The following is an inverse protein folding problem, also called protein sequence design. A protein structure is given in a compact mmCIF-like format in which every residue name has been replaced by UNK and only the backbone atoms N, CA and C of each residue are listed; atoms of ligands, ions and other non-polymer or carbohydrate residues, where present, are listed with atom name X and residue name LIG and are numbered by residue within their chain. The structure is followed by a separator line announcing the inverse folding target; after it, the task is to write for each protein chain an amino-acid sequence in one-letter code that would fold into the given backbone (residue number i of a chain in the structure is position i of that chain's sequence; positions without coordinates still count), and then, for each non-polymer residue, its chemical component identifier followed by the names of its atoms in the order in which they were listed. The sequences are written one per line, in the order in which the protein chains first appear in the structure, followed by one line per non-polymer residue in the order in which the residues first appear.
data_IF_056497453650
#
_entry.id   IF_056497453650
#
_cell.length_a   1.000
_cell.length_b   1.000
_cell.length_c   1.000
_cell.angle_alpha   90.00
_cell.angle_beta   90.00
_cell.angle_gamma   90.00
#
_symmetry.space_group_name_H-M   'P 1'
#
loop_
_entity.id
_entity.type
_entity.pdbx_description
1 polymer ?
#
# COMPACT_ATOMS: atom_id res chain seq x y z
N UNK A 1 -17.08 21.75 -25.02
CA UNK A 1 -15.65 20.16 -25.61
C UNK A 1 -15.05 20.06 -24.31
N UNK A 2 -15.24 18.87 -23.46
CA UNK A 2 -14.01 18.74 -22.52
C UNK A 2 -12.46 18.32 -23.06
N UNK A 3 -11.46 18.44 -22.35
CA UNK A 3 -9.95 18.24 -22.92
C UNK A 3 -9.28 17.27 -22.15
N UNK A 4 -9.29 16.25 -23.42
CA UNK A 4 -8.96 15.20 -23.21
C UNK A 4 -7.23 14.60 -22.98
N UNK A 5 -7.11 14.08 -21.26
CA UNK A 5 -5.96 13.21 -21.20
C UNK A 5 -5.42 12.04 -21.56
N UNK A 6 -4.86 11.29 -22.31
CA UNK A 6 -4.55 10.49 -21.89
C UNK A 6 -3.22 9.54 -21.69
N UNK A 7 -3.51 8.16 -20.89
CA UNK A 7 -2.91 7.18 -21.03
C UNK A 7 -2.34 7.96 -18.93
N UNK A 8 -3.16 8.21 -18.77
CA UNK A 8 -2.86 8.66 -17.15
C UNK A 8 -2.48 7.96 -15.93
N UNK A 9 -1.66 8.27 -15.33
CA UNK A 9 -1.31 6.75 -14.32
C UNK A 9 -2.40 7.28 -12.99
N UNK A 10 -3.03 5.84 -12.95
CA UNK A 10 -3.95 5.86 -11.98
C UNK A 10 -2.94 5.47 -10.30
N UNK A 11 -3.57 7.17 -9.54
CA UNK A 11 -2.92 6.51 -7.96
C UNK A 11 -4.16 5.99 -7.20
N UNK A 12 -4.95 5.02 -7.50
CA UNK A 12 -6.04 4.24 -6.72
C UNK A 12 -5.59 2.98 -5.61
N UNK A 13 -4.62 2.41 -6.33
CA UNK A 13 -3.95 1.17 -5.61
C UNK A 13 -2.35 0.92 -6.23
N UNK A 14 -1.95 -0.15 -5.55
CA UNK A 14 -0.37 -0.71 -6.16
C UNK A 14 -0.47 -0.82 -7.53
N UNK A 15 -1.26 -1.34 -8.33
CA UNK A 15 -1.50 -1.45 -9.93
C UNK A 15 -0.79 -0.44 -10.74
N UNK A 16 -1.48 0.63 -10.50
CA UNK A 16 -1.03 2.13 -10.73
C UNK A 16 -1.28 1.92 -12.64
N UNK A 17 -2.19 1.92 -12.68
CA UNK A 17 -2.58 1.71 -14.49
C UNK A 17 -2.59 2.80 -15.04
N UNK A 18 -1.78 2.51 -16.18
CA UNK A 18 -1.01 3.35 -16.90
C UNK A 18 -1.91 3.51 -18.33
N UNK A 19 -3.06 2.93 -18.13
CA UNK A 19 -3.87 3.32 -19.64
C UNK A 19 -5.35 4.09 -19.48
N UNK A 20 -5.14 5.04 -18.35
CA UNK A 20 -6.40 5.83 -18.18
C UNK A 20 -6.82 6.58 -18.75
N UNK A 21 -7.73 7.28 -19.52
CA UNK A 21 -7.86 8.46 -20.46
C UNK A 21 -9.06 9.40 -19.47
N UNK A 22 -8.71 10.14 -18.86
CA UNK A 22 -9.34 11.76 -18.58
C UNK A 22 -9.96 12.62 -19.28
N UNK A 23 -11.22 12.82 -18.92
CA UNK A 23 -11.96 14.13 -19.97
C UNK A 23 -12.30 14.77 -18.61
N UNK A 24 -11.44 16.58 -18.91
CA UNK A 24 -11.40 17.38 -17.91
C UNK A 24 -12.86 18.29 -18.72
N UNK A 25 -13.74 19.27 -17.64
CA UNK A 25 -14.08 20.65 -18.10
C UNK A 25 -13.77 21.36 -17.15
N UNK A 26 -13.01 22.36 -17.67
CA UNK A 26 -12.40 23.19 -16.60
C UNK A 26 -11.31 22.63 -15.75
N UNK A 27 -11.72 22.96 -14.55
CA UNK A 27 -10.77 21.88 -13.57
C UNK A 27 -11.77 20.55 -12.62
N UNK A 28 -12.47 20.46 -13.63
CA UNK A 28 -13.34 19.10 -13.27
C UNK A 28 -13.01 18.10 -14.25
N UNK A 29 -13.92 17.02 -13.52
CA UNK A 29 -13.33 15.44 -14.22
C UNK A 29 -14.17 15.38 -14.49
N UNK A 30 -15.19 14.69 -15.91
CA UNK A 30 -16.38 14.99 -15.76
C UNK A 30 -16.23 13.37 -16.60
N UNK A 31 -15.08 12.80 -17.01
CA UNK A 31 -15.15 11.04 -17.55
C UNK A 31 -13.86 10.43 -17.28
N UNK A 32 -13.52 9.44 -16.70
CA UNK A 32 -12.61 8.76 -16.74
C UNK A 32 -12.93 7.34 -17.67
N UNK A 33 -12.02 6.67 -18.72
CA UNK A 33 -12.42 5.84 -19.25
C UNK A 33 -10.97 4.68 -18.51
N UNK A 34 -11.43 3.33 -18.51
CA UNK A 34 -10.30 2.27 -18.12
C UNK A 34 -9.87 2.25 -16.82
N UNK A 35 -11.15 2.96 -15.80
CA UNK A 35 -10.96 2.82 -14.35
C UNK A 35 -11.57 1.40 -13.87
N UNK A 36 -11.14 1.66 -12.48
CA UNK A 36 -11.87 0.25 -11.42
C UNK A 36 -12.37 1.32 -10.27
N UNK A 37 -13.30 0.53 -9.63
CA UNK A 37 -13.66 1.74 -8.16
C UNK A 37 -13.27 2.38 -7.00
N UNK A 38 -11.55 1.90 -7.57
CA UNK A 38 -10.92 2.22 -6.70
C UNK A 38 -10.04 3.58 -7.35
N UNK A 39 -10.04 3.63 -8.86
CA UNK A 39 -9.62 4.88 -9.40
C UNK A 39 -10.95 5.37 -9.32
N UNK A 40 -11.98 5.32 -9.70
CA UNK A 40 -13.41 5.99 -9.87
C UNK A 40 -13.43 6.99 -8.48
N UNK A 41 -13.17 6.51 -7.32
CA UNK A 41 -12.87 6.75 -5.97
C UNK A 41 -11.99 7.87 -5.87
N UNK A 42 -11.41 7.77 -6.58
CA UNK A 42 -9.62 8.86 -6.82
C UNK A 42 -10.08 10.38 -7.99
N UNK A 43 -10.73 9.98 -8.61
CA UNK A 43 -10.83 10.85 -9.62
C UNK A 43 -11.91 11.93 -9.35
N UNK A 44 -13.45 10.81 -9.57
CA UNK A 44 -14.72 11.51 -9.04
C UNK A 44 -14.94 11.74 -7.78
N UNK A 45 -14.54 13.03 -6.74
CA UNK A 45 -15.18 14.13 -6.04
C UNK A 45 -16.97 13.49 -5.76
N UNK A 46 -17.13 12.78 -6.35
CA UNK A 46 -18.57 12.49 -5.61
C UNK A 46 -19.78 13.14 -5.40
N UNK A 47 -20.18 13.60 -6.74
CA UNK A 47 -21.28 14.43 -6.35
C UNK A 47 -22.59 13.49 -7.28
N UNK A 48 -22.39 12.48 -8.01
CA UNK A 48 -22.68 11.71 -9.00
C UNK A 48 -22.99 10.17 -8.70
N UNK A 49 -22.43 9.62 -7.88
CA UNK A 49 -22.96 8.35 -7.59
C UNK A 49 -23.62 8.04 -6.58
N UNK A 50 -25.01 7.61 -6.66
CA UNK A 50 -25.74 7.85 -5.75
C UNK A 50 -25.45 7.18 -4.18
N UNK A 51 -24.64 6.60 -3.88
CA UNK A 51 -24.52 6.52 -2.41
C UNK A 51 -24.15 7.60 -1.18
N UNK A 52 -24.90 7.20 -0.11
CA UNK A 52 -25.09 8.87 0.62
C UNK A 52 -24.03 8.55 1.93
N UNK A 53 -22.55 8.48 1.65
CA UNK A 53 -21.54 8.98 1.78
C UNK A 53 -20.64 9.31 1.16
N UNK A 54 -20.22 10.75 0.73
CA UNK A 54 -19.88 10.99 0.06
C UNK A 54 -18.17 11.01 0.83
N UNK A 55 -17.17 11.53 0.01
CA UNK A 55 -15.73 11.57 0.59
C UNK A 55 -15.77 12.71 0.36
N UNK A 56 -16.32 14.09 1.58
CA UNK A 56 -15.82 15.20 1.42
C UNK A 56 -14.66 16.01 1.30
N UNK A 57 -14.21 16.41 -0.02
CA UNK A 57 -12.77 16.82 -0.68
C UNK A 57 -12.79 18.16 0.40
N UNK A 58 -11.49 18.08 1.00
CA UNK A 58 -11.04 19.06 2.24
C UNK A 58 -10.75 20.37 1.40
N UNK A 59 -10.86 21.35 1.60
CA UNK A 59 -10.27 22.59 0.39
C UNK A 59 -9.74 24.07 1.67
N UNK A 60 -10.28 24.06 3.14
CA UNK A 60 -9.88 24.64 3.80
C UNK A 60 -9.23 23.62 5.38
N UNK A 61 -7.77 24.82 5.64
CA UNK A 61 -7.29 24.43 6.45
C UNK A 61 -7.98 25.06 7.65
N UNK A 62 -7.93 24.01 8.30
CA UNK A 62 -8.41 23.93 10.02
C UNK A 62 -7.75 24.11 11.48
N UNK A 63 -8.15 24.78 12.74
CA UNK A 63 -7.48 24.32 13.92
C UNK A 63 -8.78 24.25 14.39
N UNK A 64 -8.58 23.45 15.44
CA UNK A 64 -9.29 22.87 16.98
C UNK A 64 -9.63 23.71 17.91
N UNK A 65 -10.50 24.38 18.03
CA UNK A 65 -10.80 25.64 19.16
C UNK A 65 -11.82 24.87 19.74
N UNK A 66 -11.19 24.69 21.25
CA UNK A 66 -12.12 23.53 21.86
C UNK A 66 -12.73 22.59 21.50
N UNK A 67 -13.83 22.05 21.12
CA UNK A 67 -14.67 21.34 20.47
C UNK A 67 -15.02 21.33 18.90
N UNK A 68 -14.58 22.17 18.49
CA UNK A 68 -14.85 22.52 16.86
C UNK A 68 -13.74 23.17 16.21
N UNK A 69 -13.92 22.58 15.09
CA UNK A 69 -12.66 23.06 13.42
C UNK A 69 -12.92 24.33 13.54
N UNK A 70 -12.47 25.39 13.09
CA UNK A 70 -12.76 26.63 12.56
C UNK A 70 -11.83 26.91 11.49
N UNK A 71 -12.08 26.97 10.34
CA UNK A 71 -11.33 27.92 9.32
C UNK A 71 -10.22 28.77 9.66
N UNK A 72 -8.58 28.79 9.40
CA UNK A 72 -8.04 29.60 9.44
C UNK A 72 -7.07 29.38 7.77
N UNK A 73 -6.04 30.86 7.91
CA UNK A 73 -5.59 31.35 7.15
C UNK A 73 -4.06 29.30 6.83
N UNK A 74 -3.68 29.24 5.87
CA UNK A 74 -2.62 27.90 6.02
C UNK A 74 -1.76 28.66 7.01
N UNK A 75 -1.00 29.50 6.87
CA UNK A 75 -0.18 30.00 7.51
C UNK A 75 0.03 29.95 9.12
N UNK A 76 -1.33 30.14 9.58
CA UNK A 76 -1.54 29.64 11.17
C UNK A 76 -1.71 28.50 11.07
N UNK A 77 -2.40 27.66 10.32
CA UNK A 77 -2.88 26.26 10.49
C UNK A 77 -1.39 25.48 10.44
N UNK A 78 -0.45 26.04 9.54
CA UNK A 78 1.35 25.37 9.70
C UNK A 78 1.90 25.70 10.92
N UNK A 79 2.02 26.97 11.57
CA UNK A 79 2.22 27.45 12.85
C UNK A 79 1.59 26.52 13.74
N UNK A 80 0.35 26.31 14.05
CA UNK A 80 0.22 25.51 14.78
C UNK A 80 0.78 24.49 14.86
N UNK A 81 0.44 23.62 13.54
CA UNK A 81 1.20 22.39 13.22
C UNK A 81 2.34 22.19 14.08
N UNK A 82 3.33 23.06 13.48
CA UNK A 82 4.92 23.12 13.71
C UNK A 82 4.85 23.35 15.63
N UNK A 83 4.38 23.96 15.77
CA UNK A 83 3.98 24.34 17.27
C UNK A 83 3.71 23.40 18.25
N UNK A 84 2.66 22.39 17.80
CA UNK A 84 2.42 21.33 18.14
C UNK A 84 3.56 20.14 18.15
N UNK A 85 4.06 19.46 17.30
CA UNK A 85 4.87 18.71 16.57
C UNK A 85 6.90 18.99 17.49
N UNK A 86 6.78 20.36 17.49
CA UNK A 86 8.26 20.60 18.14
C UNK A 86 7.74 20.17 19.52
N UNK A 87 6.65 20.34 20.25
CA UNK A 87 6.70 20.29 21.63
C UNK A 87 6.76 19.07 22.12
N UNK A 88 6.46 18.06 20.93
CA UNK A 88 6.22 16.47 21.55
C UNK A 88 7.78 16.01 21.91
N UNK A 89 8.09 15.03 22.80
CA UNK A 89 9.02 14.83 23.29
C UNK A 89 9.03 13.12 22.60
N UNK A 90 7.73 12.44 21.80
CA UNK A 90 7.93 11.16 21.04
C UNK A 90 6.55 11.39 20.34
N UNK A 91 7.13 12.06 19.52
CA UNK A 91 6.11 12.54 17.97
C UNK A 91 6.75 11.28 16.83
N UNK A 92 5.10 10.83 16.31
CA UNK A 92 5.10 9.85 15.55
C UNK A 92 4.31 10.57 14.41
N UNK A 93 4.61 9.52 12.69
CA UNK A 93 4.62 10.29 11.51
C UNK A 93 4.07 8.95 11.44
N UNK A 94 3.05 8.98 11.13
CA UNK A 94 1.89 7.65 10.17
C UNK A 94 1.83 7.89 8.76
N UNK A 95 1.49 6.67 8.35
CA UNK A 95 1.11 6.48 7.11
C UNK A 95 2.07 6.97 5.72
N UNK A 96 1.76 7.69 4.92
CA UNK A 96 2.64 7.81 3.50
C UNK A 96 2.30 7.13 2.50
N UNK A 97 1.68 5.85 2.57
CA UNK A 97 1.55 4.94 1.92
C UNK A 97 0.71 5.38 0.67
N UNK A 98 -0.16 5.97 0.96
CA UNK A 98 -1.00 6.86 0.00
C UNK A 98 -0.41 8.22 -0.15
N UNK A 99 0.57 8.64 -0.43
CA UNK A 99 1.69 9.75 -0.59
C UNK A 99 2.56 9.59 -1.74
N UNK A 100 3.03 10.55 -2.41
CA UNK A 100 4.02 10.31 -3.56
C UNK A 100 5.26 9.78 -2.90
N UNK A 101 6.39 9.59 -4.32
CA UNK A 101 7.46 9.76 -2.94
C UNK A 101 8.81 10.57 -2.42
N UNK A 102 8.07 12.03 -3.11
CA UNK A 102 8.84 12.86 -2.80
C UNK A 102 7.91 13.72 -1.68
N UNK A 103 6.93 13.17 -1.36
CA UNK A 103 5.97 13.79 0.15
C UNK A 103 6.74 12.16 1.13
N UNK A 104 7.22 11.21 0.41
CA UNK A 104 7.68 10.38 1.47
C UNK A 104 8.63 10.85 2.02
N UNK A 105 9.78 11.37 1.03
CA UNK A 105 11.27 11.65 1.36
C UNK A 105 11.52 13.12 2.07
N UNK A 106 10.37 13.95 2.15
CA UNK A 106 10.04 15.18 2.59
C UNK A 106 9.57 14.66 4.20
N UNK A 107 9.02 13.67 4.67
CA UNK A 107 8.07 13.32 5.81
C UNK A 107 9.67 12.50 6.23
N UNK A 108 10.43 11.50 5.84
CA UNK A 108 11.95 11.16 6.17
C UNK A 108 12.78 12.30 6.57
N UNK A 109 12.62 13.07 5.60
CA UNK A 109 13.33 13.99 5.93
C UNK A 109 12.92 14.99 8.03
N UNK A 110 11.73 15.15 7.69
CA UNK A 110 11.12 16.00 8.72
C UNK A 110 10.59 14.69 10.09
N UNK A 111 10.77 13.91 10.39
CA UNK A 111 11.00 12.82 11.13
C UNK A 111 12.64 12.74 11.57
N UNK A 112 13.58 12.96 10.94
CA UNK A 112 15.08 13.53 11.46
C UNK A 112 14.72 14.24 12.33
N UNK A 113 14.54 15.54 11.71
CA UNK A 113 14.30 17.09 12.42
C UNK A 113 13.78 16.97 13.50
N UNK A 114 11.95 16.51 13.37
CA UNK A 114 11.67 15.90 15.19
C UNK A 114 12.10 14.73 15.85
N UNK A 115 13.06 14.23 15.51
CA UNK A 115 13.17 12.91 16.05
C UNK A 115 12.23 11.70 16.24
N UNK A 116 11.47 11.80 15.14
CA UNK A 116 10.57 11.38 15.62
C UNK A 116 10.19 9.73 15.28
N UNK A 117 9.77 9.17 15.46
CA UNK A 117 9.07 7.62 14.67
C UNK A 117 8.06 7.64 13.84
N UNK A 118 8.87 7.09 12.13
CA UNK A 118 7.83 7.25 10.86
C UNK A 118 7.78 5.93 10.75
N UNK A 119 6.02 5.35 10.73
CA UNK A 119 5.64 4.11 10.75
C UNK A 119 4.26 4.24 9.29
N UNK A 120 5.20 3.56 8.56
CA UNK A 120 4.57 3.10 7.38
C UNK A 120 2.46 2.36 7.75
N UNK A 121 1.73 2.98 6.85
CA UNK A 121 0.15 1.99 7.34
C UNK A 121 0.14 0.98 6.71
N UNK A 122 0.85 0.39 6.62
CA UNK A 122 1.51 -1.20 5.80
C UNK A 122 1.82 -2.23 6.79
N UNK A 123 3.20 -1.64 7.69
CA UNK A 123 3.90 -2.08 8.06
C UNK A 123 3.94 -3.39 8.27
N UNK A 124 2.88 -4.43 8.91
CA UNK A 124 3.13 -5.39 9.35
C UNK A 124 2.63 -6.43 8.13
N UNK A 125 2.62 -5.88 7.10
CA UNK A 125 2.33 -6.51 5.54
C UNK A 125 3.58 -6.76 4.60
N UNK A 126 3.98 -5.00 4.30
CA UNK A 126 4.99 -5.15 3.94
C UNK A 126 6.66 -5.03 4.23
N UNK A 127 6.79 -4.73 5.54
CA UNK A 127 8.39 -4.89 6.17
C UNK A 127 9.06 -6.53 5.68
N UNK A 128 7.57 -7.40 6.38
CA UNK A 128 8.34 -8.53 6.07
C UNK A 128 8.86 -9.29 5.00
N UNK A 129 7.53 -8.78 3.96
CA UNK A 129 8.15 -8.73 2.64
C UNK A 129 9.68 -8.16 1.85
N UNK A 130 9.76 -7.31 2.39
CA UNK A 130 10.78 -6.50 2.71
C UNK A 130 12.23 -7.27 2.40
N UNK A 131 11.88 -7.49 3.87
CA UNK A 131 13.03 -7.95 4.90
C UNK A 131 13.00 -9.35 4.41
N UNK A 132 12.63 -10.07 4.02
CA UNK A 132 12.36 -11.65 3.18
C UNK A 132 13.52 -11.35 1.89
N UNK A 133 13.46 -10.47 0.93
CA UNK A 133 13.96 -9.79 -0.06
C UNK A 133 15.45 -9.91 0.26
N UNK A 134 15.39 -9.20 1.57
CA UNK A 134 17.11 -8.69 1.84
C UNK A 134 17.95 -9.95 2.42
N UNK A 135 16.94 -10.94 3.06
CA UNK A 135 17.91 -12.24 3.57
C UNK A 135 17.83 -13.33 2.58
N UNK A 136 17.20 -13.46 1.19
CA UNK A 136 17.06 -14.33 0.48
C UNK A 136 17.06 -14.17 -0.88
N UNK A 137 17.09 -12.85 -1.11
CA UNK A 137 16.96 -12.63 -2.59
C UNK A 137 15.40 -13.32 -2.99
N UNK A 138 15.21 -12.45 -3.99
CA UNK A 138 14.03 -12.55 -4.62
C UNK A 138 13.90 -12.17 -6.25
N UNK A 139 13.56 -13.44 -7.50
CA UNK A 139 13.31 -12.73 -8.62
C UNK A 139 12.63 -12.01 -8.89
N UNK A 140 13.06 -10.74 -9.32
CA UNK A 140 11.90 -9.94 -9.94
C UNK A 140 12.06 -9.59 -11.41
N UNK A 141 10.24 -9.30 -11.69
CA UNK A 141 10.41 -8.70 -13.09
C UNK A 141 9.43 -7.60 -13.22
N UNK A 142 9.14 -6.50 -14.42
CA UNK A 142 7.98 -5.81 -14.53
C UNK A 142 6.90 -6.41 -14.65
N UNK A 143 5.57 -6.42 -14.22
CA UNK A 143 4.40 -7.08 -14.02
C UNK A 143 3.79 -7.59 -15.61
N UNK A 144 4.73 -6.63 -16.51
CA UNK A 144 4.41 -6.81 -17.82
C UNK A 144 5.08 -8.12 -18.61
N UNK A 145 6.48 -8.50 -17.89
CA UNK A 145 6.90 -9.37 -18.16
C UNK A 145 5.66 -11.12 -17.76
N UNK A 146 5.18 -10.24 -16.33
CA UNK A 146 4.00 -11.43 -16.13
C UNK A 146 3.05 -11.69 -17.39
N UNK A 147 2.21 -10.62 -17.41
CA UNK A 147 1.69 -10.44 -18.94
C UNK A 147 1.68 -11.17 -19.70
N UNK A 148 2.92 -11.45 -20.53
CA UNK A 148 3.60 -11.66 -21.40
C UNK A 148 3.71 -13.29 -21.28
N UNK A 149 4.74 -13.96 -20.04
CA UNK A 149 5.31 -15.36 -19.77
C UNK A 149 4.49 -16.04 -19.15
N UNK A 150 3.84 -15.17 -18.18
CA UNK A 150 3.42 -16.82 -17.02
C UNK A 150 2.09 -17.27 -17.31
N UNK A 151 2.34 -18.54 -17.03
CA UNK A 151 1.16 -19.48 -17.68
C UNK A 151 0.66 -20.43 -16.30
N UNK A 152 1.30 -20.23 -15.06
CA UNK A 152 0.99 -20.28 -14.12
C UNK A 152 1.07 -19.31 -12.70
N UNK A 153 -0.26 -18.63 -11.92
CA UNK A 153 -0.70 -17.59 -11.35
C UNK A 153 -1.38 -18.41 -10.07
N UNK A 154 -0.57 -17.71 -8.83
CA UNK A 154 -0.50 -18.40 -7.69
C UNK A 154 -0.74 -17.04 -6.87
N UNK A 155 -2.30 -17.30 -6.13
CA UNK A 155 -2.99 -16.10 -5.32
C UNK A 155 -2.57 -16.90 -3.42
N UNK A 156 -2.06 -16.13 -3.22
CA UNK A 156 -2.27 -16.69 -1.63
C UNK A 156 -2.25 -15.49 -0.76
N UNK A 157 -3.45 -15.79 -0.12
CA UNK A 157 -3.78 -14.87 0.93
C UNK A 157 -4.06 -13.45 0.57
N UNK A 158 -4.92 -13.80 -1.11
CA UNK A 158 -5.31 -12.68 -1.69
C UNK A 158 -6.44 -12.52 -1.99
N UNK A 159 -7.10 -11.27 -2.60
CA UNK A 159 -8.43 -11.01 -3.16
C UNK A 159 -8.67 -9.68 -3.78
N UNK A 160 -7.27 -9.75 -4.78
CA UNK A 160 -7.23 -8.83 -6.05
C UNK A 160 -8.59 -7.98 -6.22
N UNK A 161 -9.63 -9.01 -6.55
CA UNK A 161 -10.95 -8.25 -7.06
C UNK A 161 -11.66 -7.30 -5.94
N UNK A 162 -10.84 -6.98 -5.25
CA UNK A 162 -11.11 -6.23 -4.00
C UNK A 162 -10.08 -5.30 -3.69
N UNK A 163 -8.93 -5.81 -3.90
CA UNK A 163 -7.49 -4.86 -3.30
C UNK A 163 -7.04 -3.95 -4.64
N UNK A 164 -7.04 -5.09 -5.89
CA UNK A 164 -6.24 -4.51 -7.41
C UNK A 164 -6.99 -4.78 -8.71
N UNK A 165 -8.55 -4.39 -8.72
CA UNK A 165 -9.47 -5.00 -9.25
C UNK A 165 -8.68 -5.39 -10.83
N UNK A 166 -7.94 -4.65 -11.68
CA UNK A 166 -7.69 -4.28 -12.94
C UNK A 166 -6.16 -5.39 -12.74
N UNK A 167 -5.57 -5.61 -11.38
CA UNK A 167 -4.46 -6.88 -11.30
C UNK A 167 -4.72 -7.86 -12.11
N UNK A 168 -6.19 -8.32 -12.10
CA UNK A 168 -6.42 -9.99 -12.60
C UNK A 168 -6.72 -9.52 -13.89
N UNK A 169 -7.34 -7.95 -14.61
CA UNK A 169 -7.45 -8.22 -15.83
C UNK A 169 -6.24 -8.08 -16.40
N UNK A 170 -5.24 -7.09 -16.11
CA UNK A 170 -3.91 -6.51 -16.78
C UNK A 170 -3.07 -7.40 -16.62
N UNK A 171 -2.47 -8.10 -15.54
CA UNK A 171 -1.38 -9.02 -15.71
C UNK A 171 -1.22 -10.50 -14.45
N UNK A 172 -2.49 -10.46 -14.63
CA UNK A 172 -2.46 -11.96 -13.95
C UNK A 172 -3.78 -12.77 -15.06
N UNK A 173 -5.13 -13.07 -14.44
CA UNK A 173 -5.91 -14.18 -14.78
C UNK A 173 -5.99 -14.48 -16.39
N UNK A 174 -7.16 -12.97 -16.58
CA UNK A 174 -7.41 -12.12 -18.11
C UNK A 174 -6.23 -11.74 -19.04
N UNK A 175 -5.37 -11.55 -18.45
CA UNK A 175 -3.91 -10.53 -19.73
C UNK A 175 -4.06 -11.65 -20.29
N UNK A 176 -3.85 -10.95 -22.12
CA UNK A 176 -3.25 -11.18 -22.76
C UNK A 176 -1.99 -10.73 -22.95
N UNK A 177 -0.90 -12.26 -23.27
CA UNK A 177 0.65 -11.59 -23.59
C UNK A 177 0.78 -12.85 -24.68
N UNK A 178 1.92 -12.24 -24.39
CA UNK A 178 3.02 -13.34 -25.89
C UNK A 178 3.08 -14.50 -25.60
N UNK A 179 2.66 -15.11 -24.94
CA UNK A 179 2.63 -16.89 -24.42
C UNK A 179 1.39 -16.98 -23.48
N UNK A 180 0.66 -16.46 -23.66
CA UNK A 180 -0.90 -16.59 -23.02
C UNK A 180 -1.65 -15.78 -23.74
N UNK A 181 -1.44 -16.09 -25.62
CA UNK A 181 -2.86 -15.02 -26.04
C UNK A 181 -4.16 -15.40 -25.88
N UNK A 182 -4.35 -16.67 -25.18
CA UNK A 182 -6.27 -16.86 -25.13
C UNK A 182 -6.40 -16.49 -23.82
N UNK A 183 -5.34 -16.14 -22.99
CA UNK A 183 -5.51 -15.28 -22.07
C UNK A 183 -5.80 -15.97 -20.60
N UNK A 184 -7.02 -16.40 -20.28
CA UNK A 184 -7.31 -17.41 -18.84
C UNK A 184 -7.07 -19.12 -19.19
N UNK A 185 -7.28 -19.04 -20.89
CA UNK A 185 -7.71 -20.42 -21.02
C UNK A 185 -6.33 -20.94 -20.99
N UNK A 186 -5.14 -20.14 -21.26
CA UNK A 186 -3.63 -20.33 -21.77
C UNK A 186 -3.02 -20.16 -19.99
N UNK A 187 -3.76 -20.17 -18.85
CA UNK A 187 -2.84 -19.87 -17.65
C UNK A 187 -3.36 -20.83 -16.69
N UNK A 188 -2.98 -21.72 -15.61
CA UNK A 188 -3.05 -22.24 -14.80
C UNK A 188 -3.66 -21.17 -13.51
N UNK A 189 -4.48 -21.09 -12.75
CA UNK A 189 -4.95 -20.38 -11.63
C UNK A 189 -4.82 -21.54 -10.27
N UNK A 190 -4.57 -20.76 -9.10
CA UNK A 190 -4.64 -21.64 -7.94
C UNK A 190 -4.63 -20.18 -6.87
N UNK A 191 -5.61 -20.68 -5.87
CA UNK A 191 -5.47 -19.88 -4.61
C UNK A 191 -5.11 -20.60 -3.70
N UNK A 192 -4.68 -19.89 -2.97
CA UNK A 192 -4.52 -20.57 -1.16
C UNK A 192 -5.04 -19.35 -0.15
N UNK A 193 -5.97 -19.79 0.38
CA UNK A 193 -6.47 -18.82 1.49
C UNK A 193 -7.78 -19.66 2.74
N UNK A 194 -8.02 -19.02 3.70
CA UNK A 194 -8.85 -19.20 4.57
C UNK A 194 -10.15 -19.49 4.60
N UNK A 195 -10.74 -18.67 3.22
CA UNK A 195 -11.66 -18.80 2.79
C UNK A 195 -12.11 -19.02 1.19
N UNK A 196 -13.11 -19.20 0.56
CA UNK A 196 -13.19 -19.07 -0.65
C UNK A 196 -14.03 -17.32 -0.86
N UNK A 197 -13.29 -16.49 -1.37
CA UNK A 197 -13.79 -15.13 -2.10
C UNK A 197 -13.94 -15.67 -3.70
N UNK A 198 -14.34 -14.55 -3.70
CA UNK A 198 -15.03 -14.00 -5.57
C UNK A 198 -13.80 -14.23 -6.73
N UNK A 199 -12.34 -14.20 -6.29
CA UNK A 199 -11.54 -14.59 -6.59
C UNK A 199 -11.17 -15.87 -7.11
N UNK A 200 -12.25 -16.82 -6.04
CA UNK A 200 -11.89 -18.89 -6.37
C UNK A 200 -13.07 -18.88 -7.59
N UNK A 201 -13.83 -18.33 -8.06
CA UNK A 201 -14.25 -18.62 -9.12
C UNK A 201 -13.60 -18.78 -10.15
N UNK A 202 -12.29 -17.47 -10.76
CA UNK A 202 -11.22 -18.00 -11.83
C UNK A 202 -10.61 -18.83 -11.16
N UNK A 203 -10.75 -19.54 -9.91
CA UNK A 203 -9.22 -20.57 -9.64
C UNK A 203 -10.04 -22.21 -9.46
N UNK A 204 -9.49 -22.57 -10.75
CA UNK A 204 -9.76 -24.26 -10.76
C UNK A 204 -9.07 -25.04 -9.42
N UNK A 205 -7.62 -24.79 -8.97
CA UNK A 205 -7.33 -24.76 -7.71
C UNK A 205 -7.72 -24.22 -6.36
N UNK A 206 -8.56 -24.31 -5.62
CA UNK A 206 -8.38 -23.94 -4.63
C UNK A 206 -8.13 -24.46 -3.07
N UNK A 207 -6.68 -24.37 -2.03
CA UNK A 207 -6.53 -24.97 -1.06
C UNK A 207 -7.48 -24.25 0.34
N UNK A 208 -7.84 -24.48 0.53
CA UNK A 208 -7.88 -24.07 1.72
C UNK A 208 -7.17 -24.62 3.05
N UNK A 209 -6.76 -23.59 3.92
CA UNK A 209 -6.08 -23.71 4.83
C UNK A 209 -6.69 -22.93 6.51
N UNK A 210 -6.28 -23.58 7.34
CA UNK A 210 -6.64 -22.39 8.54
C UNK A 210 -5.68 -21.93 9.05
N UNK A 211 -5.74 -20.72 9.82
CA UNK A 211 -4.83 -19.26 9.61
C UNK A 211 -3.53 -20.10 10.80
N UNK A 212 -2.28 -20.06 10.65
CA UNK A 212 -1.03 -20.81 10.85
C UNK A 212 -0.57 -22.09 10.32
N UNK A 213 -1.76 -22.21 9.35
CA UNK A 213 -1.26 -23.24 8.77
C UNK A 213 -0.43 -23.11 7.37
N UNK A 214 0.20 -22.34 7.18
CA UNK A 214 0.82 -21.70 5.66
C UNK A 214 2.23 -22.09 5.75
N UNK A 215 2.90 -22.02 7.06
CA UNK A 215 4.22 -22.62 7.16
C UNK A 215 4.56 -24.13 6.58
N UNK A 216 3.25 -24.96 7.13
CA UNK A 216 3.07 -26.29 7.10
C UNK A 216 3.19 -26.77 5.77
N UNK A 217 2.09 -25.94 5.17
CA UNK A 217 1.91 -25.86 3.54
C UNK A 217 2.93 -25.68 2.95
N UNK A 218 3.79 -24.30 3.09
CA UNK A 218 5.07 -24.23 2.25
C UNK A 218 5.92 -25.72 2.29
N UNK A 219 6.03 -25.76 3.59
CA UNK A 219 7.34 -26.92 3.60
C UNK A 219 6.98 -28.45 3.13
N UNK A 220 6.05 -28.54 3.34
CA UNK A 220 5.26 -29.88 2.80
C UNK A 220 5.41 -30.03 1.16
N UNK A 221 4.89 -28.48 0.43
CA UNK A 221 5.29 -28.49 -1.53
C UNK A 221 6.15 -28.78 -1.35
N UNK A 222 7.38 -27.71 -0.32
CA UNK A 222 8.79 -27.87 -1.10
C UNK A 222 9.50 -29.27 -0.42
N UNK A 223 9.24 -30.11 0.12
CA UNK A 223 9.45 -31.42 0.41
C UNK A 223 8.90 -32.33 -0.70
N UNK A 224 7.74 -32.47 -1.27
CA UNK A 224 7.17 -33.15 -2.10
C UNK A 224 8.20 -32.52 -3.30
N UNK A 225 8.17 -31.21 -3.92
CA UNK A 225 9.01 -31.02 -5.09
C UNK A 225 10.66 -31.24 -5.24
N UNK A 226 11.14 -31.35 -3.73
CA UNK A 226 12.44 -32.12 -3.62
C UNK A 226 12.32 -33.41 -3.70
N UNK A 227 11.31 -34.04 -4.07
CA UNK A 227 11.14 -35.83 -4.07
C UNK A 227 11.50 -36.57 -2.59
N UNK A 228 11.75 -35.98 -1.18
CA UNK A 228 11.26 -36.61 -0.25
C UNK A 228 9.94 -36.89 0.49
N UNK A 229 10.27 -37.96 0.74
CA UNK A 229 8.97 -38.30 1.35
C UNK A 229 8.22 -37.71 2.40
N UNK A 230 7.14 -37.59 1.76
CA UNK A 230 6.14 -36.71 2.77
C UNK A 230 4.59 -37.63 2.92
N UNK A 231 4.71 -38.69 3.76
CA UNK A 231 3.39 -39.77 3.62
C UNK A 231 2.24 -39.03 3.98
N UNK A 232 1.83 -38.01 4.49
CA UNK A 232 0.63 -37.18 5.30
C UNK A 232 1.04 -35.83 5.27
N UNK A 233 1.16 -35.31 4.55
CA UNK A 233 1.33 -33.84 4.54
C UNK A 233 -0.27 -33.22 5.45
N UNK A 234 0.30 -32.50 6.39
CA UNK A 234 -0.29 -31.97 7.19
C UNK A 234 -1.63 -31.19 6.70
N UNK A 235 -1.87 -30.32 5.58
CA UNK A 235 -2.86 -29.82 4.83
C UNK A 235 -3.58 -30.52 3.70
N UNK A 236 -4.26 -30.52 3.63
CA UNK A 236 -5.30 -31.09 2.71
C UNK A 236 -5.41 -30.31 1.44
N UNK A 237 -4.59 -30.94 0.30
CA UNK A 237 -4.40 -30.86 -0.96
C UNK A 237 -3.03 -29.86 -1.21
N UNK A 238 -2.09 -30.38 -0.61
CA UNK A 238 -0.17 -30.18 -0.72
C UNK A 238 -0.14 -30.78 -1.63
N UNK A 239 -0.55 -31.78 -1.97
CA UNK A 239 0.25 -32.45 -3.39
C UNK A 239 -0.38 -32.18 -4.10
N UNK A 240 -1.58 -31.78 -4.25
CA UNK A 240 -2.01 -30.95 -5.88
C UNK A 240 -1.64 -29.48 -5.96
N UNK A 241 -1.30 -28.61 -5.26
CA UNK A 241 -0.40 -27.64 -5.06
C UNK A 241 0.66 -27.58 -5.55
N UNK A 242 1.99 -28.91 -4.82
CA UNK A 242 3.01 -29.19 -5.71
C UNK A 242 3.04 -29.50 -6.75
N UNK A 243 1.73 -30.63 -7.50
CA UNK A 243 1.68 -31.04 -8.88
C UNK A 243 1.33 -29.82 -9.80
N UNK A 244 0.48 -28.56 -9.08
CA UNK A 244 0.08 -27.55 -9.87
C UNK A 244 1.60 -26.44 -9.82
N UNK A 245 2.13 -26.23 -9.29
CA UNK A 245 3.33 -25.66 -8.96
C UNK A 245 4.94 -26.38 -10.33
N UNK A 246 4.89 -27.67 -10.14
CA UNK A 246 5.92 -28.81 -11.33
C UNK A 246 5.30 -28.47 -12.72
N UNK A 247 4.06 -27.52 -12.73
CA UNK A 247 4.00 -28.05 -14.45
C UNK A 247 4.34 -26.89 -14.81
N UNK A 248 4.40 -25.55 -14.15
CA UNK A 248 4.54 -24.12 -14.82
C UNK A 248 5.97 -24.39 -15.59
N UNK A 249 6.05 -23.03 -16.42
CA UNK A 249 7.39 -22.96 -16.96
C UNK A 249 7.83 -21.41 -16.51
N UNK A 250 6.47 -20.69 -16.59
CA UNK A 250 6.62 -19.42 -15.76
C UNK A 250 5.63 -19.37 -14.83
N UNK A 251 5.98 -18.85 -13.43
CA UNK A 251 5.01 -18.79 -12.76
C UNK A 251 4.87 -17.45 -11.38
N UNK A 252 3.78 -16.74 -11.38
CA UNK A 252 3.58 -16.05 -10.03
C UNK A 252 3.14 -16.26 -8.92
N UNK A 253 3.77 -16.02 -8.08
CA UNK A 253 2.74 -15.88 -6.44
C UNK A 253 2.66 -14.64 -6.12
N UNK A 254 1.50 -14.26 -5.98
CA UNK A 254 0.76 -13.01 -5.41
C UNK A 254 0.26 -13.19 -3.98
N UNK A 255 0.69 -12.09 -3.31
CA UNK A 255 0.21 -12.31 -1.72
C UNK A 255 -0.11 -10.86 -1.35
N UNK A 256 -0.96 -11.54 -1.07
CA UNK A 256 -2.22 -10.44 -0.03
C UNK A 256 -2.30 -10.09 1.03
N UNK A 257 -2.87 -9.51 1.79
CA UNK A 257 -2.91 -9.39 3.72
C UNK A 257 -3.43 -10.26 4.17
N UNK A 258 -3.88 -10.96 3.75
CA UNK A 258 -3.92 -12.50 4.58
C UNK A 258 -3.00 -13.30 4.91
N UNK A 259 -2.23 -13.10 4.50
CA UNK A 259 -0.53 -13.70 5.09
C UNK A 259 -0.45 -13.20 6.98
N UNK A 260 -1.00 -11.48 6.69
CA UNK A 260 -0.59 -11.22 8.00
C UNK A 260 -1.75 -11.49 9.44
N UNK A 261 -2.48 -12.61 8.97
CA UNK A 261 -3.24 -13.47 10.30
C UNK A 261 -1.93 -14.58 10.49
N UNK A 262 -0.82 -15.05 10.00
CA UNK A 262 -0.17 -15.57 10.51
C UNK A 262 1.11 -15.30 10.87
N UNK A 263 2.85 -15.90 11.28
CA UNK A 263 4.16 -15.14 11.39
C UNK A 263 4.35 -14.74 10.31
N UNK A 264 3.70 -13.60 9.84
CA UNK A 264 4.29 -12.99 8.22
C UNK A 264 5.93 -13.18 7.92
N UNK A 265 6.89 -12.70 8.77
CA UNK A 265 7.82 -12.74 8.14
C UNK A 265 8.56 -14.59 7.86
N UNK A 266 8.00 -15.29 8.61
CA UNK A 266 8.47 -16.27 8.56
C UNK A 266 7.61 -17.28 6.98
N UNK A 267 6.53 -16.63 7.11
CA UNK A 267 5.43 -17.10 5.99
C UNK A 267 6.40 -16.57 4.53
N UNK A 268 6.55 -15.10 4.48
CA UNK A 268 7.50 -14.53 3.77
C UNK A 268 8.80 -15.27 3.22
N UNK A 269 9.57 -15.42 4.30
CA UNK A 269 10.65 -16.05 4.27
C UNK A 269 10.65 -17.82 3.42
N UNK A 270 9.30 -18.42 4.12
CA UNK A 270 9.12 -19.75 3.55
C UNK A 270 8.85 -19.72 1.76
N UNK A 271 8.11 -18.75 1.76
CA UNK A 271 7.84 -18.55 0.29
C UNK A 271 8.98 -17.88 -1.09
N UNK A 272 9.72 -16.93 -0.31
CA UNK A 272 11.50 -16.65 -1.07
C UNK A 272 12.03 -17.97 -1.15
N UNK A 273 11.99 -18.72 -0.40
CA UNK A 273 12.66 -20.39 -0.26
C UNK A 273 11.65 -20.92 -1.24
N UNK A 274 10.97 -21.31 -1.35
CA UNK A 274 10.04 -22.06 -2.44
C UNK A 274 10.39 -21.72 -3.94
N UNK A 275 10.26 -19.88 -3.89
CA UNK A 275 10.18 -19.35 -5.39
C UNK A 275 12.21 -19.78 -6.07
N UNK A 276 13.01 -19.60 -4.82
CA UNK A 276 14.32 -19.88 -4.92
C UNK A 276 14.66 -21.09 -5.76
N UNK A 277 13.92 -22.20 -4.92
CA UNK A 277 13.60 -23.75 -5.41
C UNK A 277 13.24 -23.22 -6.35
N UNK A 278 12.18 -22.88 -6.99
CA UNK A 278 11.63 -23.72 -8.24
C UNK A 278 12.40 -22.71 -9.48
N UNK A 279 13.10 -21.81 -9.05
CA UNK A 279 14.11 -20.77 -10.11
C UNK A 279 15.05 -21.70 -10.23
N UNK A 280 15.67 -22.55 -9.44
CA UNK A 280 16.29 -23.66 -10.16
C UNK A 280 15.95 -24.28 -11.62
N UNK A 281 15.10 -24.88 -11.91
CA UNK A 281 14.49 -25.09 -13.43
C UNK A 281 13.66 -24.01 -14.36
N UNK A 282 12.90 -23.12 -13.28
CA UNK A 282 11.67 -22.60 -13.81
C UNK A 282 11.58 -21.20 -14.27
N UNK A 283 10.55 -20.47 -13.96
CA UNK A 283 10.76 -18.71 -13.17
C UNK A 283 9.45 -18.77 -13.08
N UNK A 284 10.00 -17.73 -11.94
CA UNK A 284 8.89 -17.82 -10.69
C UNK A 284 8.91 -16.76 -9.98
N UNK A 285 8.01 -15.93 -9.95
CA UNK A 285 8.36 -14.24 -8.95
C UNK A 285 7.15 -14.44 -7.86
N UNK A 286 7.47 -13.55 -7.31
CA UNK A 286 7.08 -12.85 -5.68
C UNK A 286 6.30 -11.72 -5.60
N UNK A 287 5.49 -11.52 -5.32
CA UNK A 287 5.08 -9.97 -5.60
C UNK A 287 4.05 -9.77 -4.55
N UNK A 288 3.96 -9.09 -3.38
CA UNK A 288 2.83 -8.12 -2.35
C UNK A 288 2.08 -8.10 -3.39
N UNK A 289 0.71 -7.79 -2.96
CA UNK A 289 -0.60 -6.58 -3.30
C UNK A 289 -0.70 -5.76 -2.38
N UNK A 290 -0.09 -4.51 -2.14
CA UNK A 290 -0.59 -3.74 -1.26
C UNK A 290 -1.90 -3.22 -1.59
N UNK A 291 -2.52 -2.38 -1.43
CA UNK A 291 -3.85 -2.11 -0.93
C UNK A 291 -3.63 -0.57 -1.69
N UNK A 292 -2.43 0.14 -1.04
CA UNK A 292 -1.84 1.82 -1.21
C UNK A 292 -1.52 1.56 -2.24
N UNK A 293 -1.25 2.75 -2.93
CA UNK A 293 -0.96 3.35 -3.94
C UNK A 293 0.90 3.08 -4.31
N UNK A 294 1.00 3.62 -3.13
CA UNK A 294 2.88 3.75 -3.34
C UNK A 294 3.40 3.48 -1.97
N UNK A 295 3.31 2.16 -1.71
CA UNK A 295 3.62 1.14 -0.73
C UNK A 295 5.20 0.84 -0.61
N UNK A 296 5.48 0.51 -2.02
CA UNK A 296 6.50 0.34 -2.64
C UNK A 296 7.48 1.03 -2.43
N UNK A 297 6.95 2.37 -3.22
CA UNK A 297 7.85 3.91 -3.20
C UNK A 297 8.43 4.37 -1.46
N UNK A 298 7.77 3.87 -0.74
CA UNK A 298 8.16 3.82 0.92
C UNK A 298 8.82 3.32 1.23
N UNK A 299 8.92 1.70 0.83
CA UNK A 299 9.85 0.64 1.18
C UNK A 299 11.11 0.57 0.84
N UNK A 300 11.38 1.24 -0.66
CA UNK A 300 12.37 1.48 -1.57
C UNK A 300 13.30 2.84 -1.06
N UNK A 301 12.57 3.60 -0.22
CA UNK A 301 12.83 4.88 0.05
C UNK A 301 13.75 3.95 1.68
N UNK A 302 12.62 4.06 2.71
CA UNK A 302 13.33 3.13 3.47
C UNK A 302 14.87 2.13 3.54
N UNK A 303 14.31 1.13 2.35
CA UNK A 303 15.88 0.58 2.43
C UNK A 303 17.04 1.28 1.76
N UNK A 304 16.89 2.28 0.92
CA UNK A 304 17.99 2.98 0.67
C UNK A 304 18.67 4.16 0.99
N UNK A 305 17.37 4.79 2.20
CA UNK A 305 18.21 6.10 2.92
C UNK A 305 18.10 5.33 4.62
N UNK A 306 17.88 4.04 4.65
CA UNK A 306 18.00 3.81 6.58
C UNK A 306 18.54 2.43 6.30
N UNK A 307 18.61 1.68 5.13
CA UNK A 307 19.17 0.33 5.28
C UNK A 307 18.46 -1.09 5.76
N UNK A 308 16.80 -0.35 5.92
CA UNK A 308 16.06 -1.81 6.48
C UNK A 308 14.70 -1.00 6.24
N UNK A 309 13.89 -2.06 5.72
CA UNK A 309 12.30 -2.28 5.77
C UNK A 309 11.85 -2.32 6.77
N UNK A 310 11.36 -1.11 7.14
CA UNK A 310 10.69 -1.09 8.87
C UNK A 310 10.62 0.43 9.41
N UNK A 311 10.16 0.41 10.42
CA UNK A 311 9.68 2.03 10.83
C UNK A 311 10.87 2.38 11.70
N UNK A 312 11.45 3.75 10.85
CA UNK A 312 12.81 4.21 11.23
C UNK A 312 12.25 4.60 12.60
N UNK A 313 12.64 4.97 14.17
CA UNK A 313 13.01 5.94 14.85
C UNK A 313 14.41 6.80 15.31
N UNK A 314 13.95 8.11 15.19
CA UNK A 314 14.96 9.19 15.29
C UNK A 314 15.12 9.70 16.77
N UNK A 315 14.05 8.72 18.01
CA UNK A 315 14.32 9.40 19.38
C UNK A 315 15.93 9.83 19.48
N UNK A 316 15.66 10.39 20.68
CA UNK A 316 17.12 10.87 21.40
C UNK A 316 18.12 9.64 21.82
N UNK A 317 17.94 8.69 21.95
CA UNK A 317 19.13 7.65 21.77
C UNK A 317 19.62 6.83 20.18
N UNK A 318 20.06 6.26 20.11
CA UNK A 318 20.66 5.69 18.69
C UNK A 318 19.71 5.37 17.64
N UNK A 319 19.31 6.06 16.81
CA UNK A 319 18.37 5.46 15.57
C UNK A 319 18.53 4.08 15.67
N UNK A 320 17.33 3.49 15.31
CA UNK A 320 16.63 2.57 15.80
C UNK A 320 15.46 2.07 14.26
N UNK A 321 15.05 0.96 13.96
CA UNK A 321 14.28 0.49 12.96
C UNK A 321 13.75 -0.61 13.88
N UNK A 322 11.75 -0.17 13.51
CA UNK A 322 11.17 -1.26 14.38
C UNK A 322 10.54 -2.25 13.10
N UNK A 323 10.22 -3.52 13.04
CA UNK A 323 9.09 -4.15 12.48
C UNK A 323 8.04 -4.49 13.49
N UNK A 324 7.57 -3.89 14.33
CA UNK A 324 5.91 -3.95 15.13
C UNK A 324 5.73 -3.02 15.08
N UNK A 325 3.97 -2.97 14.66
CA UNK A 325 3.70 -1.92 15.16
C UNK A 325 4.07 -1.13 16.30
N UNK A 326 3.91 0.31 15.60
CA UNK A 326 3.91 1.04 16.95
C UNK A 326 2.99 0.55 18.22
N UNK A 327 3.42 1.34 19.78
CA UNK A 327 2.70 0.76 20.68
C UNK A 327 2.41 2.66 21.06
N UNK A 328 1.17 3.34 21.36
CA UNK A 328 0.93 4.59 21.77
C UNK A 328 1.00 4.68 22.80
N UNK A 329 1.53 3.89 23.69
CA UNK A 329 1.17 4.59 24.99
C UNK A 329 2.28 5.59 25.32
N UNK A 330 2.97 5.47 24.82
CA UNK A 330 4.21 6.73 24.61
C UNK A 330 3.96 8.26 23.94
N UNK A 331 3.31 7.72 22.58
CA UNK A 331 3.36 9.04 21.62
C UNK A 331 2.96 10.15 22.15
N UNK A 332 3.14 11.13 21.95
CA UNK A 332 2.74 12.75 22.55
C UNK A 332 2.23 13.49 21.29
N UNK A 333 2.51 12.93 20.11
CA UNK A 333 2.19 14.26 18.82
C UNK A 333 1.88 13.01 17.99
N UNK A 334 1.02 13.12 17.16
CA UNK A 334 0.83 12.32 15.63
C UNK A 334 1.10 13.10 14.54
N UNK A 335 1.53 13.07 13.42
CA UNK A 335 1.05 14.03 12.06
C UNK A 335 0.86 12.34 10.92
N UNK A 336 -0.32 12.49 10.99
CA UNK A 336 -0.83 11.39 10.00
C UNK A 336 -1.08 11.81 8.81
N UNK A 337 -0.54 11.22 7.71
CA UNK A 337 -0.21 11.82 5.96
C UNK A 337 -1.04 10.65 5.48
N UNK A 338 -2.05 10.91 4.70
CA UNK A 338 -2.97 9.92 3.35
C UNK A 338 -3.15 9.10 4.17
N UNK A 339 -3.98 8.91 5.38
CA UNK A 339 -4.53 7.83 6.10
C UNK A 339 -5.51 8.23 6.69
N UNK A 340 -6.24 7.29 7.31
CA UNK A 340 -7.27 7.21 8.50
C UNK A 340 -6.36 6.33 9.94
N UNK A 341 -5.83 7.17 10.75
CA UNK A 341 -4.95 6.05 11.66
C UNK A 341 -6.52 5.47 12.81
N UNK A 342 -7.17 6.19 13.38
CA UNK A 342 -8.28 6.30 13.93
C UNK A 342 -9.50 5.17 13.47
N UNK A 343 -9.33 4.74 11.84
CA UNK A 343 -9.59 3.62 11.57
C UNK A 343 -9.41 1.73 11.81
N UNK A 344 -7.95 2.14 11.86
CA UNK A 344 -7.41 1.07 12.22
C UNK A 344 -6.75 0.51 13.10
N UNK A 345 -7.19 1.62 14.00
CA UNK A 345 -6.24 1.65 15.35
C UNK A 345 -7.20 0.58 16.31
N UNK A 346 -7.06 -0.23 17.40
CA UNK A 346 -8.02 -0.97 18.32
C UNK A 346 -8.92 0.29 18.84
N UNK A 347 -9.81 -0.27 19.67
CA UNK A 347 -10.86 1.00 19.79
C UNK A 347 -10.11 1.22 21.44
N UNK A 348 -9.65 0.76 21.92
CA UNK A 348 -8.87 1.10 23.14
C UNK A 348 -7.60 2.32 23.33
N UNK A 349 -6.61 1.92 22.13
CA UNK A 349 -5.87 2.58 21.53
C UNK A 349 -6.59 3.74 21.49
N UNK A 350 -7.51 4.02 20.54
CA UNK A 350 -8.48 5.40 20.12
C UNK A 350 -8.77 6.21 21.64
N UNK A 351 -9.24 5.31 22.51
CA UNK A 351 -9.89 5.88 24.04
C UNK A 351 -8.68 6.21 24.54
N UNK A 352 -7.01 5.45 24.72
CA UNK A 352 -5.96 6.68 25.02
C UNK A 352 -5.55 6.97 24.32
N UNK A 353 -5.36 7.49 23.37
CA UNK A 353 -4.98 9.00 22.38
C UNK A 353 -6.18 9.71 23.32
N UNK A 354 -7.37 9.86 23.09
CA UNK A 354 -8.19 10.37 23.15
C UNK A 354 -8.21 11.43 24.66
N UNK A 355 -8.20 10.49 25.96
CA UNK A 355 -8.33 10.65 27.01
C UNK A 355 -6.98 11.16 27.68
N UNK A 356 -5.76 11.16 26.59
CA UNK A 356 -4.31 11.70 26.48
C UNK A 356 -4.28 12.62 26.19
N UNK A 357 -5.54 13.27 25.49
CA UNK A 357 -5.47 14.29 24.45
C UNK A 357 -4.42 14.45 23.84
N UNK A 358 -3.91 13.52 23.50
CA UNK A 358 -2.67 13.53 22.51
C UNK A 358 -3.15 14.27 20.57
N UNK A 359 -2.41 15.17 20.58
CA UNK A 359 -2.97 16.21 19.47
C UNK A 359 -2.22 15.33 18.28
N UNK A 360 -3.46 15.64 17.04
CA UNK A 360 -3.14 14.90 15.67
C UNK A 360 -3.14 16.01 14.62
N UNK A 361 -2.50 15.84 14.10
CA UNK A 361 -1.88 16.76 12.79
C UNK A 361 -2.15 16.18 11.65
N UNK A 362 -3.30 16.25 10.37
CA UNK A 362 -3.74 15.75 9.28
C UNK A 362 -3.27 16.65 8.45
N UNK A 363 -2.77 15.68 6.97
CA UNK A 363 -2.36 16.23 5.94
C UNK A 363 -3.63 15.30 5.06
N UNK A 364 -4.07 15.55 4.34
CA UNK A 364 -4.79 14.74 4.30
C UNK A 364 -6.25 15.28 2.33
N UNK A 365 -5.77 15.17 1.14
CA UNK A 365 -7.65 15.53 0.54
C UNK A 365 -8.67 15.05 0.94
N UNK A 366 -8.80 14.33 1.59
CA UNK A 366 -10.40 13.82 1.76
C UNK A 366 -11.07 13.38 3.52
N UNK A 367 -11.95 14.15 4.14
CA UNK A 367 -12.29 13.78 5.36
C UNK A 367 -12.39 12.38 5.56
N UNK A 368 -12.44 12.22 6.61
CA UNK A 368 -11.98 10.77 7.30
C UNK A 368 -12.23 10.75 8.86
N UNK A 369 -12.30 9.60 9.68
CA UNK A 369 -12.59 9.66 11.03
C UNK A 369 -11.45 10.04 11.85
N UNK A 370 -9.93 10.20 11.07
CA UNK A 370 -8.74 11.12 11.99
C UNK A 370 -8.59 12.60 11.65
N UNK A 371 -9.23 13.20 10.40
CA UNK A 371 -9.42 14.38 10.17
C UNK A 371 -10.65 14.80 10.88
N UNK A 372 -11.38 14.35 11.55
CA UNK A 372 -12.85 14.70 12.01
C UNK A 372 -12.10 15.05 13.52
N UNK A 373 -11.30 14.37 14.28
CA UNK A 373 -10.78 14.14 14.96
C UNK A 373 -9.34 15.05 15.35
N UNK A 374 -8.70 15.69 14.27
CA UNK A 374 -7.65 15.98 14.05
C UNK A 374 -7.62 17.54 15.33
N UNK A 375 -5.91 17.94 15.68
CA UNK A 375 -6.07 19.31 16.20
C UNK A 375 -5.62 20.79 15.16
N UNK A 376 -5.18 20.11 14.42
CA UNK A 376 -4.84 20.48 12.95
C UNK A 376 -4.67 19.93 11.75
N UNK A 377 -5.71 20.57 10.89
CA UNK A 377 -6.01 20.13 9.25
C UNK A 377 -5.51 20.52 8.49
N UNK A 378 -4.66 19.90 7.73
CA UNK A 378 -4.05 20.62 6.20
C UNK A 378 -4.65 19.91 5.27
N UNK A 379 -5.56 20.54 4.10
CA UNK A 379 -5.54 20.37 3.09
C UNK A 379 -4.41 19.53 2.23
N UNK A 380 -4.69 18.64 1.59
CA UNK A 380 -3.43 18.83 -0.17
C UNK A 380 -4.15 18.20 -0.96
N UNK A 381 -3.53 18.91 -2.36
CA UNK A 381 -3.34 18.35 -3.42
C UNK A 381 -3.47 16.93 -3.94
N UNK A 382 -4.32 16.54 -4.69
CA UNK A 382 -4.70 14.86 -5.24
C UNK A 382 -3.32 14.38 -5.94
N UNK A 383 -2.38 13.43 -5.35
CA UNK A 383 -1.50 13.11 -6.60
C UNK A 383 -1.79 12.94 -7.55
N UNK A 384 -1.26 12.67 -8.77
CA UNK A 384 -1.72 12.10 -10.05
C UNK A 384 -2.87 12.21 -10.76
N UNK A 385 -3.77 13.50 -10.01
CA UNK A 385 -4.64 14.67 -10.17
C UNK A 385 -4.36 16.00 -10.30
N UNK A 386 -4.22 16.51 -9.27
CA UNK A 386 -3.78 18.03 -8.87
C UNK A 386 -2.75 18.66 -8.58
N UNK A 387 -1.73 17.54 -8.72
CA UNK A 387 -0.42 17.24 -7.92
C UNK A 387 0.59 16.24 -9.27
N UNK A 388 1.60 16.82 -9.19
CA UNK A 388 2.72 15.73 -9.88
C UNK A 388 3.49 15.69 -9.16
N UNK A 389 3.35 14.19 -8.87
CA UNK A 389 4.13 12.88 -8.23
C UNK A 389 4.49 11.81 -8.76
N UNK A 390 5.71 11.16 -8.18
CA UNK A 390 6.46 9.94 -8.51
C UNK A 390 6.06 8.86 -7.68
N UNK A 391 5.47 7.49 -7.88
CA UNK A 391 5.11 6.63 -7.18
C UNK A 391 5.46 5.54 -7.97
N UNK A 392 6.23 4.36 -6.92
CA UNK A 392 6.47 2.57 -7.61
C UNK A 392 5.11 2.11 -7.32
N UNK A 393 5.20 1.39 -8.92
CA UNK A 393 4.15 0.19 -9.06
C UNK A 393 4.47 -1.05 -7.78
N UNK A 394 3.73 -1.83 -7.98
CA UNK A 394 4.38 -2.97 -6.66
C UNK A 394 5.38 -3.93 -7.19
N UNK A 395 5.80 -3.81 -8.61
CA UNK A 395 6.88 -4.51 -9.39
C UNK A 395 8.11 -3.75 -8.63
N UNK A 396 7.84 -2.04 -7.91
CA UNK A 396 9.00 -1.42 -8.00
C UNK A 396 9.23 -0.87 -9.19
N UNK A 397 8.32 -0.47 -10.41
CA UNK A 397 8.73 0.38 -11.27
C UNK A 397 8.75 2.03 -10.44
N UNK A 398 8.75 2.78 -10.97
CA UNK A 398 8.90 4.02 -10.55
C UNK A 398 8.52 4.71 -11.88
N UNK A 399 6.77 5.26 -11.52
CA UNK A 399 6.03 5.71 -12.71
C UNK A 399 5.78 7.29 -12.49
N UNK A 400 5.42 8.38 -13.12
CA UNK A 400 5.39 9.81 -12.61
C UNK A 400 3.96 9.89 -13.07
N UNK A 401 3.56 10.22 -11.71
CA UNK A 401 2.00 10.58 -11.66
C UNK A 401 1.54 11.89 -12.24
N UNK A 402 1.25 12.53 -12.90
CA UNK A 402 1.50 13.86 -13.74
C UNK A 402 -0.18 14.58 -13.50
N UNK A 403 0.02 15.55 -13.39
CA UNK A 403 -0.99 16.46 -12.72
C UNK A 403 -1.88 17.09 -14.16
N UNK A 404 -3.05 16.66 -14.09
CA UNK A 404 -3.97 16.99 -15.10
C UNK A 404 -5.34 17.82 -14.70
N UNK A 405 -5.22 18.04 -13.60
CA UNK A 405 -5.92 19.50 -12.99
C UNK A 405 -5.40 20.41 -12.33
N UNK A 406 -5.57 21.54 -12.41
CA UNK A 406 -5.31 22.86 -11.39
C UNK A 406 -5.72 22.38 -9.79
N UNK A 407 -4.69 23.14 -9.25
CA UNK A 407 -5.60 23.39 -7.73
C UNK A 407 -4.47 24.59 -7.04
N UNK A 408 -5.37 24.59 -6.57
CA UNK A 408 -4.78 25.96 -5.65
C UNK A 408 -4.15 25.80 -3.91
N UNK A 409 -4.40 24.15 -3.78
CA UNK A 409 -3.87 23.64 -2.33
C UNK A 409 -2.52 22.59 -2.61
N UNK A 410 -1.39 22.99 -1.99
CA UNK A 410 -0.73 22.54 -1.67
C UNK A 410 -0.06 20.72 -2.27
N UNK A 411 0.66 20.66 -2.53
CA UNK A 411 1.09 19.10 -2.67
C UNK A 411 1.35 18.72 -1.45
N UNK A 412 1.05 17.10 -0.93
CA UNK A 412 1.80 16.94 0.78
C UNK A 412 3.47 17.14 0.45
N UNK A 413 4.11 16.97 -0.40
CA UNK A 413 5.07 17.41 0.22
C UNK A 413 5.27 18.95 0.00
N UNK A 414 5.17 19.62 -0.02
CA UNK A 414 5.07 21.27 -0.03
C UNK A 414 4.60 21.41 1.79
N UNK A 415 3.50 20.85 1.75
CA UNK A 415 3.14 21.15 2.95
C UNK A 415 4.07 20.43 4.34
N UNK A 416 4.78 19.43 4.18
CA UNK A 416 5.87 18.50 4.65
C UNK A 416 7.21 19.16 4.64
N UNK A 417 7.83 20.25 3.64
CA UNK A 417 8.40 21.13 3.52
C UNK A 417 8.41 22.30 4.38
N UNK A 418 7.28 22.72 4.29
CA UNK A 418 6.93 24.05 5.09
C UNK A 418 7.31 23.98 6.42
N UNK A 419 6.56 22.36 6.39
CA UNK A 419 6.48 21.95 8.21
C UNK A 419 8.18 22.21 8.72
N UNK A 420 9.12 21.19 7.99
CA UNK A 420 10.29 21.22 8.11
C UNK A 420 11.41 22.70 8.28
N UNK A 421 10.65 23.22 7.53
CA UNK A 421 11.52 24.81 7.48
C UNK A 421 10.85 25.78 8.99
N UNK A 422 9.48 25.86 9.18
CA UNK A 422 9.23 26.40 10.37
C UNK A 422 10.11 25.33 11.87
N UNK A 423 10.05 24.30 11.79
CA UNK A 423 10.43 23.58 12.65
C UNK A 423 12.28 23.28 12.94
N UNK A 424 12.80 23.45 11.86
CA UNK A 424 14.20 23.96 11.62
C UNK A 424 14.57 24.98 11.89
N UNK A 425 13.75 26.27 12.33
CA UNK A 425 14.03 27.93 12.45
C UNK A 425 13.95 28.03 13.91
#
# INVERSE_FOLDING_TARGET
MGELHESIICPGCGCLCDDLDITLEGDRVVEVANVCLWGVSRFFHAKKFHQKKERHRLQEPQVRHQRRLQTVSYEAALAEAAGLLSRAQRPLIYGLTNSGSWAQAAALKLARSLRARLEPGDLAFMAPYYQSIQRHGVMWAPLDIIRDEADTVLFWGANPIHSAPRQVVRHAVFARGRFTERGAEDRQVAAVDIYKTELTKFCPLFIKIQPGQELDLIEGISGILAGEPVPTPPVRGTRRLAEFLSKATCGVIFCGRGVSYGPTAEIFDGLARLQAFLNQEKRFFLFPLPSDFNSSGLYHLLLNEVGQAGAPDFGPAKATTHFSPVDFRGVDAVLVIGADLLWFLPAEQVEDLKRRQVPIVAISPFANRTTSQAAVLLPSALAGLEAEEVAFRTDGLPLVLKQVAPSALPADHQVLTDLERLIGS
#
